data_IF_818251411208
#
_entry.id   IF_818251411208
#
_cell.length_a   1.000
_cell.length_b   1.000
_cell.length_c   1.000
_cell.angle_alpha   90.00
_cell.angle_beta   90.00
_cell.angle_gamma   90.00
#
_symmetry.space_group_name_H-M   'P 1'
#
loop_
_entity.id
_entity.type
_entity.pdbx_description
1 polymer ?
#
# COMPACT_ATOMS: atom_id res chain seq x y z
N UNK A 1 -7.23 6.13 -9.28
CA UNK A 1 -6.19 5.78 -9.88
C UNK A 1 -6.25 4.51 -11.29
N UNK A 2 -6.21 4.59 -12.08
CA UNK A 2 -6.36 3.43 -13.19
C UNK A 2 -4.99 2.02 -12.91
N UNK A 3 -5.50 1.14 -12.51
CA UNK A 3 -4.68 0.17 -12.43
C UNK A 3 -3.70 0.27 -13.87
N UNK A 4 -2.62 0.44 -13.40
CA UNK A 4 -1.52 -0.34 -14.12
C UNK A 4 -1.31 -1.68 -14.94
N UNK A 5 -1.51 -1.62 -16.23
CA UNK A 5 -1.78 -3.17 -16.94
C UNK A 5 -0.44 -4.08 -16.68
N UNK A 6 -0.64 -4.99 -16.51
CA UNK A 6 0.17 -6.16 -15.77
C UNK A 6 1.22 -5.87 -16.89
N UNK A 7 2.19 -6.27 -17.05
CA UNK A 7 3.80 -6.71 -18.02
C UNK A 7 3.29 -8.28 -18.50
N UNK A 8 3.08 -9.30 -17.30
CA UNK A 8 2.91 -10.29 -17.57
C UNK A 8 1.47 -11.02 -17.33
N UNK A 9 0.39 -10.18 -18.10
CA UNK A 9 -0.76 -10.67 -17.98
C UNK A 9 -1.53 -12.04 -17.13
N UNK A 10 -0.69 -12.77 -17.83
CA UNK A 10 -0.75 -14.06 -18.22
C UNK A 10 -0.01 -14.82 -16.32
N UNK A 11 1.19 -14.84 -16.31
CA UNK A 11 1.69 -14.80 -15.25
C UNK A 11 1.35 -14.39 -13.68
N UNK A 12 0.64 -13.09 -13.88
CA UNK A 12 -0.13 -12.44 -13.13
C UNK A 12 -1.31 -13.32 -12.40
N UNK A 13 -2.13 -13.28 -13.73
CA UNK A 13 -3.44 -14.23 -13.55
C UNK A 13 -3.25 -15.81 -12.96
N UNK A 14 -2.01 -16.21 -13.30
CA UNK A 14 -1.62 -18.03 -12.53
C UNK A 14 -1.73 -18.13 -11.48
N UNK A 15 -0.66 -16.67 -10.81
CA UNK A 15 -0.52 -16.31 -9.50
C UNK A 15 -1.62 -16.18 -8.71
N UNK A 16 -2.62 -15.29 -9.36
CA UNK A 16 -3.73 -14.99 -8.33
C UNK A 16 -4.68 -16.42 -8.20
N UNK A 17 -4.72 -16.97 -9.55
CA UNK A 17 -5.47 -17.93 -9.78
C UNK A 17 -5.03 -19.14 -8.36
N UNK A 18 -3.75 -19.48 -8.09
CA UNK A 18 -3.09 -20.54 -7.58
C UNK A 18 -3.14 -20.26 -6.38
N UNK A 19 -2.71 -18.62 -5.95
CA UNK A 19 -3.11 -18.13 -4.25
C UNK A 19 -4.85 -18.40 -4.04
N UNK A 20 -5.74 -18.21 -4.91
CA UNK A 20 -6.93 -18.44 -4.35
C UNK A 20 -7.51 -20.10 -4.35
N UNK A 21 -6.97 -20.54 -5.07
CA UNK A 21 -7.12 -22.60 -4.76
C UNK A 21 -6.57 -22.77 -3.80
N UNK A 22 -5.67 -22.43 -3.41
CA UNK A 22 -4.55 -22.52 -2.18
C UNK A 22 -5.64 -22.13 -0.53
N UNK A 23 -6.33 -20.97 -0.87
CA UNK A 23 -6.94 -20.20 0.76
C UNK A 23 -8.53 -20.96 0.18
N UNK A 24 -8.55 -21.19 -1.20
CA UNK A 24 -10.40 -21.78 -0.91
C UNK A 24 -11.15 -20.30 -1.80
N UNK A 25 -11.77 -20.81 -2.69
CA UNK A 25 -12.14 -19.00 -3.50
C UNK A 25 -13.75 -18.51 -2.62
N UNK A 26 -13.34 -17.33 -2.67
CA UNK A 26 -14.18 -16.49 -1.93
C UNK A 26 -13.95 -16.62 -0.43
N UNK A 27 -12.82 -17.19 0.18
CA UNK A 27 -12.49 -17.11 1.71
C UNK A 27 -11.67 -15.69 2.16
N UNK A 28 -12.33 -15.39 3.22
CA UNK A 28 -11.76 -14.40 3.89
C UNK A 28 -10.77 -14.47 5.59
N UNK A 29 -10.32 -13.33 5.70
CA UNK A 29 -9.96 -13.56 6.98
C UNK A 29 -10.85 -13.30 8.42
N UNK A 30 -11.55 -14.39 8.98
CA UNK A 30 -12.31 -14.32 10.26
C UNK A 30 -12.18 -13.03 11.30
N UNK A 31 -11.18 -12.47 11.70
CA UNK A 31 -10.55 -11.68 12.35
C UNK A 31 -10.66 -10.39 11.59
N UNK A 32 -10.82 -9.89 10.41
CA UNK A 32 -10.39 -8.57 9.96
C UNK A 32 -11.18 -8.50 8.50
N UNK A 33 -11.28 -9.52 8.18
CA UNK A 33 -12.39 -9.57 6.91
C UNK A 33 -11.39 -9.35 5.47
N UNK A 34 -9.88 -9.23 5.48
CA UNK A 34 -9.28 -9.73 4.43
C UNK A 34 -9.42 -10.47 3.40
N UNK A 35 -9.39 -10.33 2.11
CA UNK A 35 -9.88 -11.31 0.96
C UNK A 35 -8.98 -11.48 0.26
N UNK A 36 -7.89 -11.07 0.45
CA UNK A 36 -6.84 -10.95 -0.99
C UNK A 36 -6.33 -12.51 -0.82
N UNK A 37 -5.98 -13.28 -1.77
CA UNK A 37 -5.91 -14.61 -0.95
C UNK A 37 -4.37 -14.69 -1.10
N UNK A 38 -3.49 -13.61 -1.56
CA UNK A 38 -1.88 -13.52 -1.32
C UNK A 38 -1.93 -13.15 0.02
N UNK A 39 -2.98 -12.31 1.03
CA UNK A 39 -2.70 -11.94 2.35
C UNK A 39 -3.04 -13.15 2.84
N UNK A 40 -3.80 -14.04 2.75
CA UNK A 40 -4.04 -15.54 3.63
C UNK A 40 -3.25 -15.97 3.94
N UNK A 41 -3.32 -16.98 4.75
CA UNK A 41 -2.62 -18.23 5.25
C UNK A 41 -3.46 -19.39 4.36
N UNK A 42 -2.54 -20.33 3.51
CA UNK A 42 -3.06 -21.59 3.40
C UNK A 42 -3.28 -22.71 4.25
N UNK A 43 -4.11 -23.25 4.46
CA UNK A 43 -3.72 -24.55 5.62
C UNK A 43 -4.37 -24.14 6.52
N UNK A 44 -4.88 -22.94 7.21
CA UNK A 44 -5.12 -22.43 8.59
C UNK A 44 -6.35 -22.66 8.34
N UNK A 45 -7.16 -23.01 9.77
CA UNK A 45 -8.66 -23.26 10.07
C UNK A 45 -8.95 -22.91 11.28
N UNK A 46 -9.71 -21.66 11.35
CA UNK A 46 -10.61 -20.61 10.73
C UNK A 46 -9.64 -20.25 10.07
N UNK A 47 -9.69 -19.62 8.84
CA UNK A 47 -9.00 -18.70 7.70
C UNK A 47 -8.98 -17.84 8.62
N UNK A 48 -7.20 -17.50 8.27
CA UNK A 48 -6.66 -15.85 8.71
C UNK A 48 -5.89 -15.45 7.78
N UNK A 49 -5.62 -14.14 8.07
CA UNK A 49 -4.16 -12.85 7.60
C UNK A 49 -3.03 -13.27 7.63
N UNK A 50 -2.04 -13.04 7.05
CA UNK A 50 -0.79 -12.17 7.98
C UNK A 50 -1.03 -11.74 8.86
N UNK A 51 -1.75 -10.88 8.54
CA UNK A 51 -1.28 -9.92 10.18
C UNK A 51 -2.15 -10.21 11.09
N UNK A 52 -3.39 -11.05 11.14
CA UNK A 52 -4.15 -11.25 12.09
C UNK A 52 -3.13 -12.40 12.94
N UNK A 53 -2.56 -13.62 11.95
CA UNK A 53 -1.66 -14.51 12.59
C UNK A 53 -0.42 -13.45 13.48
N UNK A 54 0.20 -12.44 12.72
CA UNK A 54 1.17 -11.87 13.57
C UNK A 54 0.80 -11.68 15.08
N UNK A 55 -0.43 -10.62 14.92
CA UNK A 55 -0.96 -10.04 16.06
C UNK A 55 -0.76 -11.51 17.02
N UNK A 56 -1.66 -12.41 17.05
CA UNK A 56 -1.97 -13.58 17.70
C UNK A 56 -0.50 -14.02 18.36
N UNK A 57 0.42 -13.89 17.11
CA UNK A 57 2.18 -14.64 17.86
C UNK A 57 2.74 -13.39 18.24
N UNK A 58 2.22 -12.37 18.78
CA UNK A 58 2.81 -10.95 19.24
C UNK A 58 3.67 -10.44 18.60
N UNK A 59 3.86 -10.98 17.27
CA UNK A 59 4.46 -10.15 16.57
C UNK A 59 4.19 -8.51 15.73
N UNK A 60 5.08 -8.02 15.43
CA UNK A 60 4.98 -6.48 14.43
C UNK A 60 3.82 -6.78 13.30
N UNK A 61 2.72 -6.35 12.75
CA UNK A 61 1.90 -6.01 11.58
C UNK A 61 2.88 -5.69 10.72
N UNK A 62 4.33 -5.80 10.45
CA UNK A 62 5.15 -5.44 9.27
C UNK A 62 5.93 -6.37 8.97
N UNK A 63 6.47 -6.20 7.70
CA UNK A 63 7.33 -6.80 7.31
C UNK A 63 8.11 -5.50 6.51
N UNK A 64 9.92 -6.03 6.25
CA UNK A 64 10.84 -5.05 5.95
C UNK A 64 10.67 -5.59 4.31
N UNK A 65 10.04 -4.37 3.82
CA UNK A 65 9.91 -4.67 2.56
C UNK A 65 11.46 -3.62 1.61
N UNK A 66 11.54 -4.78 0.59
CA UNK A 66 13.45 -3.94 -0.18
C UNK A 66 12.50 -3.01 -1.20
N UNK A 67 12.83 -1.91 -1.29
CA UNK A 67 11.84 -1.08 -2.84
C UNK A 67 12.45 -1.63 -3.92
N UNK A 68 13.58 -1.58 -4.23
CA UNK A 68 14.59 -1.90 -5.33
C UNK A 68 14.63 -3.32 -5.22
N UNK A 69 14.09 -4.35 -4.50
CA UNK A 69 14.72 -5.61 -4.41
C UNK A 69 15.65 -6.02 -3.73
N UNK A 70 15.73 -7.30 -2.73
CA UNK A 70 16.86 -7.53 -2.03
C UNK A 70 18.46 -7.53 -2.92
N UNK A 71 18.61 -8.19 -4.34
CA UNK A 71 19.51 -8.56 -4.80
C UNK A 71 19.77 -7.08 -5.59
N UNK A 72 19.58 -5.82 -5.39
CA UNK A 72 20.13 -4.52 -6.00
C UNK A 72 20.14 -3.46 -4.53
N UNK A 73 19.23 -3.68 -3.42
CA UNK A 73 19.85 -2.87 -2.32
C UNK A 73 19.26 -3.17 -1.24
N UNK A 74 19.78 -3.72 0.17
CA UNK A 74 19.57 -3.93 1.44
C UNK A 74 18.82 -2.94 2.17
N UNK A 75 18.50 -1.86 1.06
CA UNK A 75 17.68 -0.72 2.15
C UNK A 75 16.09 -1.16 1.96
N UNK A 76 15.31 -1.17 3.72
CA UNK A 76 13.76 -1.33 3.36
C UNK A 76 13.30 -0.46 4.07
N UNK A 77 12.19 -0.70 4.05
CA UNK A 77 10.96 0.14 4.88
C UNK A 77 9.74 -0.80 5.27
N UNK A 78 9.24 -0.69 6.58
CA UNK A 78 8.46 -1.26 7.19
C UNK A 78 6.70 -1.14 6.00
N UNK A 79 6.67 -1.97 6.40
CA UNK A 79 5.32 -2.31 5.01
C UNK A 79 4.34 -3.24 6.24
N UNK A 80 2.99 -2.82 5.80
CA UNK A 80 1.79 -3.74 6.34
C UNK A 80 2.06 -4.98 6.03
N UNK A 81 2.45 -6.29 6.81
CA UNK A 81 2.67 -7.53 6.13
C UNK A 81 1.10 -8.21 4.69
N UNK A 82 0.33 -7.69 5.09
CA UNK A 82 -0.36 -8.30 4.10
C UNK A 82 -0.30 -7.22 2.57
N UNK A 83 -0.43 -6.17 2.90
CA UNK A 83 0.08 -5.42 1.36
C UNK A 83 1.43 -5.76 1.14
N UNK A 84 2.45 -5.60 1.50
CA UNK A 84 3.47 -6.39 1.43
C UNK A 84 3.94 -7.82 0.66
N UNK A 85 2.74 -8.69 1.11
CA UNK A 85 2.30 -9.91 0.28
C UNK A 85 1.44 -10.04 -0.87
N UNK A 86 0.39 -9.14 -0.74
CA UNK A 86 -0.11 -8.91 -1.45
C UNK A 86 -0.64 -8.51 -2.86
N UNK A 87 0.41 -6.94 -2.84
CA UNK A 87 0.46 -5.75 -3.21
C UNK A 87 2.08 -5.57 -3.85
N UNK A 88 2.63 -5.23 -3.13
CA UNK A 88 4.02 -5.01 -3.33
C UNK A 88 5.00 -6.02 -3.71
N UNK A 89 5.37 -7.30 -3.43
CA UNK A 89 5.82 -8.65 -3.73
C UNK A 89 4.93 -8.90 -5.46
N UNK A 90 3.76 -8.96 -5.82
CA UNK A 90 3.40 -8.78 -7.01
C UNK A 90 3.78 -7.71 -8.08
N UNK A 91 3.76 -7.16 -7.77
CA UNK A 91 4.67 -5.82 -8.74
C UNK A 91 6.06 -5.99 -8.80
N UNK A 92 6.92 -6.43 -8.02
CA UNK A 92 8.07 -6.47 -7.98
C UNK A 92 8.47 -8.18 -9.20
N UNK A 93 7.53 -9.07 -8.73
CA UNK A 93 7.25 -10.12 -9.57
C UNK A 93 6.97 -9.71 -10.97
N UNK A 94 6.51 -8.50 -11.57
CA UNK A 94 6.11 -7.95 -13.08
C UNK A 94 7.76 -7.27 -13.42
N UNK A 95 8.66 -7.08 -12.91
CA UNK A 95 9.78 -6.54 -13.07
C UNK A 95 10.49 -7.84 -14.51
N UNK A 96 11.48 -7.21 -15.33
CA UNK A 96 12.17 -7.80 -15.85
C UNK A 96 13.26 -9.07 -14.81
N UNK A 97 13.01 -10.19 -15.41
CA UNK A 97 13.98 -10.85 -14.34
C UNK A 97 15.50 -10.61 -13.86
N UNK A 98 15.71 -9.97 -15.37
CA UNK A 98 17.44 -10.02 -15.10
C UNK A 98 17.25 -8.55 -14.29
N UNK A 99 16.43 -7.63 -14.04
CA UNK A 99 16.63 -6.89 -13.04
C UNK A 99 16.40 -6.42 -11.89
N UNK A 100 15.54 -8.38 -11.39
CA UNK A 100 14.86 -8.56 -10.32
C UNK A 100 15.88 -9.47 -9.40
N UNK A 101 16.53 -10.14 -10.33
CA UNK A 101 17.86 -11.19 -9.56
C UNK A 101 18.98 -10.74 -9.57
N UNK A 102 19.30 -9.28 -10.81
CA UNK A 102 20.37 -8.95 -11.17
C UNK A 102 21.93 -9.99 -10.77
N UNK A 103 22.10 -10.85 -12.24
CA UNK A 103 22.89 -12.08 -11.16
C UNK A 103 24.33 -11.50 -11.78
N UNK A 104 24.55 -10.20 -12.54
CA UNK A 104 26.40 -9.78 -12.64
C UNK A 104 26.30 -8.21 -11.81
N UNK A 105 25.46 -8.01 -11.21
CA UNK A 105 25.58 -7.65 -10.30
C UNK A 105 25.71 -5.89 -10.66
N UNK A 106 25.03 -5.84 -12.00
CA UNK A 106 25.44 -4.40 -13.00
C UNK A 106 24.34 -3.25 -12.02
N UNK A 107 25.46 -2.23 -11.99
CA UNK A 107 24.77 -0.82 -11.13
C UNK A 107 23.57 -0.27 -12.00
N UNK A 108 23.67 -0.14 -13.40
CA UNK A 108 22.81 0.08 -14.51
C UNK A 108 21.46 -0.29 -13.89
N UNK A 109 21.55 -2.07 -13.80
CA UNK A 109 20.04 -2.84 -13.33
C UNK A 109 19.79 -2.53 -11.93
N UNK A 110 20.56 -2.08 -10.95
CA UNK A 110 20.28 -1.92 -9.55
C UNK A 110 19.83 -0.16 -9.59
N UNK A 111 20.19 0.50 -10.50
CA UNK A 111 19.51 1.61 -10.93
C UNK A 111 18.11 1.91 -11.33
N UNK A 112 17.82 1.04 -12.32
CA UNK A 112 16.69 0.84 -13.16
C UNK A 112 16.00 0.12 -11.76
N UNK A 113 16.20 -1.04 -10.85
CA UNK A 113 15.26 -1.87 -9.74
C UNK A 113 14.57 -0.44 -8.96
N UNK A 114 15.88 0.86 -8.37
CA UNK A 114 15.67 1.62 -7.25
C UNK A 114 14.43 2.15 -8.21
N UNK A 115 14.68 3.07 -9.37
CA UNK A 115 13.40 3.53 -10.04
C UNK A 115 12.75 3.11 -9.53
N UNK A 116 12.11 2.04 -10.61
CA UNK A 116 10.87 0.50 -10.43
C UNK A 116 10.30 0.96 -8.94
N UNK A 117 11.12 0.35 -7.85
CA UNK A 117 10.86 0.35 -6.81
C UNK A 117 10.35 1.51 -5.85
N UNK A 118 10.75 2.58 -6.31
CA UNK A 118 10.37 3.97 -5.73
C UNK A 118 9.26 4.23 -6.49
N UNK A 119 8.53 4.12 -7.50
CA UNK A 119 7.51 4.17 -8.31
C UNK A 119 6.63 3.99 -8.05
N UNK A 120 6.78 2.32 -7.31
CA UNK A 120 5.49 1.42 -6.77
C UNK A 120 5.29 1.59 -5.38
N UNK A 121 6.33 1.95 -4.87
CA UNK A 121 5.99 2.44 -3.41
C UNK A 121 5.23 3.56 -3.58
N UNK A 122 5.52 4.30 -4.28
CA UNK A 122 4.79 5.94 -4.12
C UNK A 122 3.36 5.88 -4.49
N UNK A 123 3.29 4.41 -5.60
CA UNK A 123 2.05 4.62 -6.05
C UNK A 123 1.12 3.89 -4.92
N UNK A 124 1.94 3.11 -4.13
CA UNK A 124 0.76 2.07 -2.80
C UNK A 124 1.13 3.14 -1.82
N UNK A 125 1.48 4.57 -1.69
CA UNK A 125 1.60 4.90 -0.19
C UNK A 125 0.60 5.94 -0.49
N UNK A 126 0.59 6.46 -2.17
CA UNK A 126 -0.66 7.28 -2.61
C UNK A 126 -2.13 6.92 -2.56
N UNK A 127 -2.18 5.48 -3.06
CA UNK A 127 -3.28 4.77 -3.53
C UNK A 127 -3.85 4.43 -1.77
N UNK A 128 -3.23 3.72 -1.25
CA UNK A 128 -3.36 2.94 -0.23
C UNK A 128 -3.52 4.07 1.38
N UNK A 129 -2.24 4.78 1.44
CA UNK A 129 -2.83 5.71 2.45
C UNK A 129 -3.27 7.06 2.54
N UNK A 130 -2.49 7.62 1.63
CA UNK A 130 -3.14 9.33 1.27
C UNK A 130 -3.77 9.98 0.71
N UNK A 131 -4.59 8.75 -0.59
CA UNK A 131 -6.02 8.73 -1.11
C UNK A 131 -7.27 9.01 -0.22
N UNK A 132 -7.54 7.28 0.66
CA UNK A 132 -8.51 7.54 1.32
C UNK A 132 -8.21 8.13 2.87
N UNK A 133 -7.19 8.93 3.16
CA UNK A 133 -7.01 9.44 4.30
C UNK A 133 -8.08 11.10 4.04
N UNK A 134 -7.54 11.82 2.59
CA UNK A 134 -7.83 12.88 2.02
C UNK A 134 -9.38 12.74 2.13
N UNK A 135 -10.32 11.58 1.50
CA UNK A 135 -11.65 11.36 1.49
C UNK A 135 -12.30 11.11 2.78
N UNK A 136 -11.68 10.84 3.63
CA UNK A 136 -12.42 10.71 5.01
C UNK A 136 -12.16 11.91 5.69
N UNK A 137 -11.14 12.87 5.54
CA UNK A 137 -10.57 14.27 6.16
C UNK A 137 -12.24 15.09 5.77
N UNK A 138 -12.35 14.74 4.00
CA UNK A 138 -13.46 15.83 3.57
C UNK A 138 -14.94 15.11 3.77
N UNK A 139 -14.79 14.24 3.97
CA UNK A 139 -16.29 13.58 4.52
C UNK A 139 -16.69 13.75 6.19
N UNK A 140 -15.24 13.86 7.01
CA UNK A 140 -15.21 14.48 8.49
C UNK A 140 -15.92 16.10 8.25
N UNK A 141 -15.10 16.50 7.23
CA UNK A 141 -15.35 18.27 7.05
C UNK A 141 -17.05 18.53 6.76
N UNK A 142 -17.93 17.37 6.07
CA UNK A 142 -18.92 17.44 5.95
C UNK A 142 -19.55 17.33 6.98
N UNK A 143 -19.26 16.13 7.86
CA UNK A 143 -19.94 16.17 9.06
C UNK A 143 -20.02 16.86 10.20
N UNK A 144 -18.61 17.72 10.00
CA UNK A 144 -18.49 18.37 11.33
C UNK A 144 -19.32 20.04 10.89
N UNK A 145 -19.47 20.37 9.31
CA UNK A 145 -20.16 21.35 8.89
C UNK A 145 -21.39 21.20 9.54
N UNK A 146 -22.10 20.60 9.04
CA UNK A 146 -23.71 19.86 9.36
C UNK A 146 -24.14 19.85 11.04
N UNK A 147 -23.11 19.95 11.75
CA UNK A 147 -23.45 19.69 13.16
C UNK A 147 -23.37 20.82 13.78
N UNK A 148 -22.03 22.16 13.64
CA UNK A 148 -21.54 23.13 13.90
C UNK A 148 -21.55 24.19 13.52
N UNK A 149 -22.37 24.01 12.38
CA UNK A 149 -22.07 25.05 10.82
C UNK A 149 -21.09 25.73 10.26
N UNK A 150 -20.85 26.16 9.59
CA UNK A 150 -19.71 26.82 8.85
C UNK A 150 -18.95 27.37 9.63
N UNK A 151 -17.55 27.10 8.61
CA UNK A 151 -16.37 27.73 9.68
C UNK A 151 -16.33 26.54 11.17
N UNK A 152 -16.41 25.64 11.68
CA UNK A 152 -16.18 24.86 12.91
C UNK A 152 -15.43 25.71 13.45
N UNK A 153 -14.28 25.48 12.76
CA UNK A 153 -13.06 25.73 13.48
C UNK A 153 -12.55 26.81 14.20
N UNK A 154 -13.01 27.91 13.90
CA UNK A 154 -13.08 29.12 14.08
C UNK A 154 -13.04 29.25 15.44
N UNK A 155 -12.29 30.09 16.57
CA UNK A 155 -12.47 29.82 18.14
C UNK A 155 -11.77 28.01 18.49
N UNK A 156 -11.37 27.58 17.90
CA UNK A 156 -10.98 25.91 18.30
C UNK A 156 -9.12 25.97 18.33
N UNK A 157 -8.73 25.04 18.51
CA UNK A 157 -7.72 24.62 18.44
C UNK A 157 -7.24 24.16 16.59
N UNK A 158 -8.08 23.54 15.86
CA UNK A 158 -8.33 23.51 14.56
C UNK A 158 -7.78 24.86 13.90
N UNK A 159 -8.18 26.04 14.29
CA UNK A 159 -7.70 27.45 13.43
C UNK A 159 -6.47 27.69 13.10
N UNK A 160 -5.67 26.71 13.72
CA UNK A 160 -4.69 26.55 13.79
C UNK A 160 -3.98 26.39 12.15
N UNK A 161 -4.70 25.48 11.35
CA UNK A 161 -4.50 24.28 10.09
C UNK A 161 -5.01 25.14 9.05
N UNK A 162 -6.02 26.41 9.59
CA UNK A 162 -6.65 27.10 8.53
C UNK A 162 -5.37 27.44 7.36
N UNK A 163 -5.94 27.45 5.99
CA UNK A 163 -5.41 28.48 4.84
C UNK A 163 -4.61 29.52 5.35
N UNK A 164 -3.43 30.38 5.67
CA UNK A 164 -2.80 31.31 5.44
C UNK A 164 -3.15 32.35 4.55
N UNK A 165 -4.21 33.21 4.56
CA UNK A 165 -4.43 33.53 3.31
C UNK A 165 -3.08 34.55 3.30
N UNK A 166 -2.75 34.83 1.87
CA UNK A 166 -1.82 35.84 1.30
C UNK A 166 -2.72 37.23 1.30
N UNK A 167 -2.05 38.44 2.02
CA UNK A 167 -2.79 39.80 2.03
C UNK A 167 -2.81 40.04 0.45
N UNK A 168 -3.87 40.14 -0.05
CA UNK A 168 -3.89 40.98 -1.39
C UNK A 168 -3.00 41.94 -1.40
N UNK A 169 -2.02 41.73 -2.49
CA UNK A 169 -1.20 42.82 -2.71
C UNK A 169 -2.44 44.17 -3.32
N UNK A 170 -2.35 45.19 -2.27
CA UNK A 170 -2.96 46.77 -3.10
C UNK A 170 -2.15 46.73 -3.79
N UNK A 171 -2.90 47.31 -5.25
CA UNK A 171 -2.75 47.79 -5.97
C UNK A 171 -1.76 48.05 -6.81
N UNK A 172 -1.26 47.39 -7.67
CA UNK A 172 -0.21 47.93 -9.23
C UNK A 172 -1.35 48.68 -10.09
#
# INVERSE_FOLDING_TARGET
MKKKPSRDPIAAFEREARATTRVGVGSRCVECGEDRPLALIPGTNPRICANCQREQLGRLPFDDHHPAGEANDSTTIPTPVNDHRARLSPQQYEWPSKTCVNPDSSPVRAGAARVRGYCETNDYLVCALLIPNAEMLETLDEHLEKRLGPKWWVGTEMERFAPKRKPKRAGA
#
